data_IF_678150122565
#
_entry.id   IF_678150122565
#
_cell.length_a   1.000
_cell.length_b   1.000
_cell.length_c   1.000
_cell.angle_alpha   90.00
_cell.angle_beta   90.00
_cell.angle_gamma   90.00
#
_symmetry.space_group_name_H-M   'P 1'
#
loop_
_entity.id
_entity.type
_entity.pdbx_description
1 polymer ?
#
# COMPACT_ATOMS: atom_id res chain seq x y z
N UNK A 1 -19.23 -15.49 -27.37
CA UNK A 1 -18.59 -13.86 -26.70
C UNK A 1 -17.58 -14.28 -25.67
N UNK A 2 -16.18 -13.18 -25.68
CA UNK A 2 -15.31 -13.30 -24.94
C UNK A 2 -15.19 -12.38 -24.06
N UNK A 3 -15.66 -12.29 -22.52
CA UNK A 3 -15.83 -11.23 -21.75
C UNK A 3 -13.92 -10.91 -21.26
N UNK A 4 -13.81 -9.76 -21.35
CA UNK A 4 -12.30 -9.70 -20.85
C UNK A 4 -12.72 -8.20 -20.08
N UNK A 5 -11.49 -8.48 -18.47
CA UNK A 5 -12.13 -6.93 -17.65
C UNK A 5 -10.96 -7.24 -16.68
N UNK A 6 -11.37 -6.42 -15.65
CA UNK A 6 -10.26 -6.08 -14.70
C UNK A 6 -11.23 -6.77 -12.92
N UNK A 7 -10.42 -7.29 -12.59
CA UNK A 7 -11.28 -7.68 -10.88
C UNK A 7 -10.87 -6.47 -10.01
N UNK A 8 -11.70 -5.76 -9.14
CA UNK A 8 -11.29 -5.23 -8.14
C UNK A 8 -10.17 -5.72 -7.09
N UNK A 9 -8.87 -5.40 -6.62
CA UNK A 9 -8.32 -6.22 -5.48
C UNK A 9 -9.16 -6.85 -4.06
N UNK A 10 -10.62 -5.67 -3.83
CA UNK A 10 -11.35 -6.40 -2.88
C UNK A 10 -11.88 -7.64 -2.92
N UNK A 11 -11.97 -7.91 -4.61
CA UNK A 11 -13.05 -9.56 -5.22
C UNK A 11 -12.44 -10.72 -5.18
N UNK A 12 -10.55 -10.31 -5.24
CA UNK A 12 -9.76 -11.09 -5.48
C UNK A 12 -8.86 -11.02 -4.75
N UNK A 13 -8.89 -11.01 -3.10
CA UNK A 13 -8.21 -10.66 -2.52
C UNK A 13 -7.25 -11.67 -1.88
N UNK A 14 -7.53 -13.08 -1.83
CA UNK A 14 -6.82 -14.27 -1.60
C UNK A 14 -5.76 -14.91 -2.79
N UNK A 15 -6.47 -13.94 -3.72
CA UNK A 15 -5.22 -14.14 -5.00
C UNK A 15 -3.93 -13.95 -5.10
N UNK A 16 -3.95 -12.96 -4.50
CA UNK A 16 -2.88 -11.86 -3.87
C UNK A 16 -2.03 -12.70 -2.57
N UNK A 17 -2.08 -13.59 -2.26
CA UNK A 17 -1.38 -14.50 -1.50
C UNK A 17 -0.95 -15.38 -1.56
N UNK A 18 -0.17 -15.50 -3.07
CA UNK A 18 0.53 -16.68 -3.40
C UNK A 18 2.13 -16.13 -3.50
N UNK A 19 2.76 -16.80 -3.45
CA UNK A 19 4.39 -16.82 -3.84
C UNK A 19 4.89 -16.19 -5.02
N UNK A 20 6.08 -15.40 -4.96
CA UNK A 20 6.49 -15.24 -6.42
C UNK A 20 6.86 -16.23 -7.25
N UNK A 21 7.25 -17.14 -6.78
CA UNK A 21 7.68 -18.58 -6.93
C UNK A 21 6.92 -19.44 -8.00
N UNK A 22 5.53 -18.95 -7.40
CA UNK A 22 4.50 -19.26 -8.21
C UNK A 22 4.25 -18.50 -9.41
N UNK A 23 4.70 -17.58 -9.79
CA UNK A 23 4.39 -16.68 -11.10
C UNK A 23 5.45 -16.77 -12.06
N UNK A 24 4.54 -17.45 -13.47
CA UNK A 24 5.63 -17.18 -14.85
C UNK A 24 6.12 -16.19 -15.22
N UNK A 25 7.07 -16.16 -16.06
CA UNK A 25 7.11 -14.95 -17.02
C UNK A 25 6.46 -15.23 -17.92
N UNK A 26 5.09 -14.14 -18.59
CA UNK A 26 4.50 -14.03 -19.80
C UNK A 26 5.33 -13.40 -20.46
N UNK A 27 5.59 -12.28 -20.51
CA UNK A 27 6.30 -11.33 -21.88
C UNK A 27 7.03 -10.44 -20.71
N UNK A 28 8.22 -9.79 -21.64
CA UNK A 28 8.96 -9.04 -21.73
C UNK A 28 8.49 -7.97 -22.30
N UNK A 29 8.19 -6.62 -21.51
CA UNK A 29 8.05 -5.34 -22.19
C UNK A 29 8.95 -4.66 -22.96
N UNK A 30 8.15 -3.74 -24.29
CA UNK A 30 9.50 -3.14 -25.05
C UNK A 30 10.66 -2.34 -24.18
N UNK A 31 10.30 -2.05 -23.01
CA UNK A 31 11.23 -1.37 -21.68
C UNK A 31 12.35 -2.82 -21.14
N UNK A 32 11.89 -3.42 -21.61
CA UNK A 32 13.12 -4.91 -21.27
C UNK A 32 12.61 -4.89 -19.71
N UNK A 33 11.16 -4.70 -19.30
CA UNK A 33 10.81 -5.49 -17.93
C UNK A 33 9.96 -6.91 -18.20
N UNK A 34 10.43 -7.81 -17.39
CA UNK A 34 9.92 -8.72 -17.26
C UNK A 34 8.67 -8.67 -16.66
N UNK A 35 7.42 -9.20 -17.06
CA UNK A 35 6.33 -9.31 -16.60
C UNK A 35 5.88 -10.32 -16.42
N UNK A 36 5.66 -10.82 -14.77
CA UNK A 36 5.13 -12.11 -14.24
C UNK A 36 3.97 -12.33 -13.70
N UNK A 37 3.65 -13.38 -14.47
CA UNK A 37 1.29 -13.72 -14.41
C UNK A 37 1.46 -15.20 -13.49
N UNK A 38 0.75 -15.36 -12.41
CA UNK A 38 0.26 -16.15 -12.18
C UNK A 38 -1.73 -16.75 -12.64
N UNK A 39 -1.98 -17.48 -12.96
CA UNK A 39 -2.77 -18.03 -13.70
C UNK A 39 -3.90 -18.78 -12.70
N UNK A 40 -5.26 -18.74 -12.44
CA UNK A 40 -5.86 -19.04 -11.27
C UNK A 40 -7.68 -18.68 -12.32
N UNK A 41 -8.19 -19.74 -11.43
CA UNK A 41 -10.11 -19.59 -11.90
C UNK A 41 -10.52 -19.30 -10.67
N UNK A 42 -11.21 -18.22 -10.90
CA UNK A 42 -12.94 -17.53 -9.62
C UNK A 42 -13.71 -17.14 -10.26
N UNK A 43 -14.78 -17.65 -9.06
CA UNK A 43 -16.23 -17.54 -9.62
C UNK A 43 -16.34 -15.79 -9.14
N UNK A 44 -16.66 -14.81 -10.26
CA UNK A 44 -17.11 -13.46 -10.35
C UNK A 44 -18.03 -12.94 -10.78
N UNK A 45 -18.96 -12.20 -10.09
CA UNK A 45 -20.20 -12.34 -10.91
C UNK A 45 -21.19 -13.27 -10.90
N UNK A 46 -20.95 -14.25 -10.31
CA UNK A 46 -21.61 -15.73 -10.27
C UNK A 46 -21.60 -16.77 -11.55
N UNK A 47 -20.73 -16.07 -11.76
CA UNK A 47 -19.56 -17.55 -12.59
C UNK A 47 -17.90 -17.33 -12.58
N UNK A 48 -17.56 -18.32 -13.41
CA UNK A 48 -16.18 -18.51 -13.36
C UNK A 48 -15.94 -18.19 -14.50
N UNK A 49 -14.26 -17.31 -13.77
CA UNK A 49 -13.63 -16.75 -14.79
C UNK A 49 -11.86 -17.39 -14.87
N UNK A 50 -11.40 -16.99 -15.91
CA UNK A 50 -9.48 -17.27 -15.64
C UNK A 50 -9.59 -16.15 -15.53
N UNK A 51 -8.75 -15.86 -14.48
CA UNK A 51 -7.80 -14.89 -13.49
C UNK A 51 -6.72 -15.16 -14.24
N UNK A 52 -5.80 -13.33 -14.69
CA UNK A 52 -4.36 -13.57 -14.62
C UNK A 52 -3.70 -12.67 -13.44
N UNK A 53 -3.13 -13.23 -12.34
CA UNK A 53 -2.45 -12.12 -11.84
C UNK A 53 -1.51 -11.46 -11.89
N UNK A 54 -0.72 -10.45 -12.73
CA UNK A 54 0.15 -9.76 -13.30
C UNK A 54 1.03 -9.11 -11.68
N UNK A 55 2.19 -9.39 -11.97
CA UNK A 55 3.11 -8.85 -11.59
C UNK A 55 4.52 -8.31 -11.83
N UNK A 56 4.46 -6.44 -11.97
CA UNK A 56 5.62 -6.21 -12.37
C UNK A 56 6.75 -5.55 -11.50
N UNK A 57 7.69 -6.35 -11.52
CA UNK A 57 8.66 -5.80 -10.24
C UNK A 57 9.57 -4.25 -10.26
N UNK A 58 9.64 -3.64 -11.59
CA UNK A 58 9.94 -2.33 -11.58
C UNK A 58 8.72 -1.51 -10.58
N UNK A 59 7.64 -2.02 -11.02
CA UNK A 59 6.35 -0.89 -10.62
C UNK A 59 6.39 -0.84 -8.82
N UNK A 60 6.45 -2.19 -8.66
CA UNK A 60 6.41 -2.90 -6.92
C UNK A 60 7.85 -1.48 -6.41
N UNK A 61 8.72 -2.17 -6.82
CA UNK A 61 10.06 -1.52 -6.43
C UNK A 61 9.67 0.43 -6.68
N UNK A 62 9.51 1.28 -7.27
CA UNK A 62 9.34 2.35 -7.50
C UNK A 62 7.92 2.68 -6.41
N UNK A 63 7.05 1.86 -6.34
CA UNK A 63 5.84 2.26 -5.53
C UNK A 63 6.47 2.18 -3.45
N UNK A 64 7.71 1.50 -3.83
CA UNK A 64 8.06 1.13 -2.47
C UNK A 64 8.69 2.05 -2.31
N UNK A 65 9.75 2.83 -2.99
CA UNK A 65 10.71 4.08 -3.32
C UNK A 65 10.06 5.44 -2.78
N UNK A 66 8.50 5.33 -3.55
CA UNK A 66 7.73 6.76 -3.43
C UNK A 66 7.34 6.55 -2.16
N UNK A 67 7.20 5.41 -1.34
CA UNK A 67 6.34 5.27 -0.39
C UNK A 67 7.08 5.79 0.93
N UNK A 68 8.66 5.14 1.13
CA UNK A 68 9.61 5.79 1.89
C UNK A 68 10.09 7.26 1.62
N UNK A 69 10.10 7.43 0.47
CA UNK A 69 10.46 9.27 0.55
C UNK A 69 9.07 9.33 0.71
N UNK A 70 8.05 9.37 1.32
CA UNK A 70 7.22 10.03 1.46
C UNK A 70 6.92 9.99 3.14
N UNK A 71 6.92 8.56 3.38
CA UNK A 71 7.45 8.09 5.32
C UNK A 71 8.39 9.23 5.81
N UNK A 72 9.49 9.60 4.92
CA UNK A 72 10.67 10.06 5.63
C UNK A 72 10.30 11.52 5.79
N UNK A 73 9.50 12.24 4.76
CA UNK A 73 8.43 13.28 4.58
C UNK A 73 7.49 13.45 5.84
N UNK A 74 6.89 12.99 5.87
CA UNK A 74 5.59 12.71 7.30
C UNK A 74 6.70 12.73 8.30
N UNK A 75 7.32 11.72 8.79
CA UNK A 75 8.52 11.91 10.16
C UNK A 75 8.65 12.68 10.60
N UNK A 76 9.86 13.63 9.50
CA UNK A 76 9.98 14.66 9.32
C UNK A 76 8.94 15.97 10.18
N UNK A 77 7.97 15.73 9.63
CA UNK A 77 7.15 17.28 9.85
C UNK A 77 6.03 16.52 11.17
N UNK A 78 6.14 15.22 11.40
CA UNK A 78 5.64 14.58 12.91
C UNK A 78 6.49 15.19 14.15
N UNK A 79 8.09 14.97 13.87
CA UNK A 79 8.65 14.85 14.75
C UNK A 79 9.02 16.46 15.28
N UNK A 80 9.04 17.67 13.82
CA UNK A 80 8.69 18.45 14.21
C UNK A 80 7.33 19.40 15.18
N UNK A 81 6.41 18.26 14.57
CA UNK A 81 4.97 18.77 15.56
C UNK A 81 5.08 18.38 17.15
N UNK A 82 5.77 17.44 17.17
CA UNK A 82 6.64 16.69 18.85
C UNK A 82 7.30 17.77 19.44
N UNK A 83 7.94 17.87 18.80
CA UNK A 83 8.83 19.02 19.42
C UNK A 83 8.84 20.69 19.62
N UNK A 84 7.37 21.24 19.28
CA UNK A 84 6.42 22.36 19.43
C UNK A 84 6.00 22.50 20.76
N UNK A 85 6.09 23.72 21.35
CA UNK A 85 5.25 23.85 22.29
C UNK A 85 3.55 24.20 21.64
N UNK A 86 3.25 23.53 21.60
CA UNK A 86 1.59 23.23 21.15
C UNK A 86 0.80 22.51 21.62
N UNK A 87 -0.88 23.15 21.99
CA UNK A 87 -1.96 22.51 22.96
C UNK A 87 -1.78 21.12 22.65
N UNK A 88 -1.94 19.95 22.97
CA UNK A 88 -2.86 18.48 22.21
C UNK A 88 -3.22 18.23 21.18
N UNK A 89 -4.31 19.62 21.08
CA UNK A 89 -5.80 19.08 20.71
C UNK A 89 -5.21 19.84 18.96
N UNK A 90 -3.92 20.97 19.08
CA UNK A 90 -3.63 21.19 18.47
C UNK A 90 -2.60 20.78 17.28
N UNK A 91 -1.81 19.75 18.21
CA UNK A 91 -0.63 19.48 17.59
C UNK A 91 -1.51 18.03 16.75
N UNK A 92 -2.63 17.20 17.32
CA UNK A 92 -2.99 16.20 16.98
C UNK A 92 -3.71 16.63 15.88
N UNK A 93 -4.58 18.11 15.43
CA UNK A 93 -5.04 18.42 14.24
C UNK A 93 -4.36 18.62 13.10
N UNK A 94 -2.98 19.44 13.78
CA UNK A 94 -2.08 19.45 12.71
C UNK A 94 -1.55 18.54 12.05
N UNK A 95 -0.90 17.03 13.18
CA UNK A 95 -0.70 15.88 12.77
C UNK A 95 -1.94 15.45 11.62
N UNK A 96 -2.56 15.27 11.44
CA UNK A 96 -4.35 14.73 11.18
C UNK A 96 -4.32 15.52 9.66
N UNK A 97 -3.95 16.76 9.69
CA UNK A 97 -3.93 17.50 8.49
C UNK A 97 -2.71 16.62 7.41
N UNK A 98 -1.62 16.48 8.25
CA UNK A 98 -0.29 16.38 7.31
C UNK A 98 -0.26 14.60 6.97
N UNK A 99 -1.07 14.22 7.40
CA UNK A 99 -0.83 12.20 7.28
C UNK A 99 -2.06 12.27 6.32
N UNK A 100 -1.68 12.29 4.69
CA UNK A 100 -3.00 11.35 3.58
C UNK A 100 -3.68 10.58 4.35
N UNK A 101 -5.19 10.63 3.51
CA UNK A 101 -6.27 9.77 4.16
C UNK A 101 -5.49 8.16 4.26
N UNK A 102 -5.18 7.74 3.29
CA UNK A 102 -4.63 6.53 2.81
C UNK A 102 -3.19 6.39 4.05
N UNK A 103 -3.03 7.13 4.00
CA UNK A 103 -1.56 6.60 5.05
C UNK A 103 -2.26 7.16 6.67
N UNK A 104 -3.23 7.48 6.99
CA UNK A 104 -3.89 7.69 8.34
C UNK A 104 -4.22 5.71 9.19
N UNK A 105 -3.73 4.45 8.29
CA UNK A 105 -4.31 3.63 8.75
C UNK A 105 -3.04 3.12 9.36
N UNK A 106 -1.56 3.73 8.95
CA UNK A 106 -0.19 3.25 9.50
C UNK A 106 0.22 4.04 10.21
N UNK A 107 0.21 5.28 10.06
CA UNK A 107 0.31 6.57 11.53
C UNK A 107 -0.86 6.63 12.72
N UNK A 108 -0.23 5.63 13.60
CA UNK A 108 -1.07 6.35 14.50
C UNK A 108 -1.07 6.85 15.34
N UNK A 109 -1.70 7.87 15.46
CA UNK A 109 -1.29 9.59 16.59
C UNK A 109 -1.73 8.96 18.52
N UNK A 110 -0.90 8.73 19.21
CA UNK A 110 -1.40 8.83 20.47
C UNK A 110 -0.60 10.21 21.06
N UNK A 111 -1.76 9.96 22.85
CA UNK A 111 -0.31 10.75 23.66
C UNK A 111 -0.01 9.79 24.82
N UNK A 112 1.15 10.76 25.08
CA UNK A 112 2.09 10.20 25.89
C UNK A 112 2.80 11.23 27.17
N UNK A 113 2.46 10.75 28.28
CA UNK A 113 2.54 11.79 29.03
C UNK A 113 2.27 13.08 28.90
N UNK A 114 1.27 13.16 28.71
CA UNK A 114 0.47 14.73 28.00
C UNK A 114 1.23 15.19 27.27
N UNK A 115 2.19 14.68 26.31
CA UNK A 115 2.73 15.48 24.87
C UNK A 115 1.67 14.48 23.67
N UNK A 116 2.04 14.66 22.24
CA UNK A 116 1.59 14.94 21.13
C UNK A 116 2.30 13.42 20.63
N UNK A 117 2.62 12.38 20.71
CA UNK A 117 3.25 11.08 19.79
C UNK A 117 2.37 10.65 18.94
N UNK A 118 3.24 9.77 18.18
CA UNK A 118 3.04 8.58 17.24
C UNK A 118 3.49 7.76 17.02
N UNK A 119 3.09 6.72 16.54
CA UNK A 119 3.72 5.23 16.32
C UNK A 119 3.28 4.85 14.78
N UNK A 120 4.10 3.72 14.33
CA UNK A 120 3.84 3.10 12.87
C UNK A 120 3.83 1.92 12.61
N UNK A 121 2.57 1.41 12.41
CA UNK A 121 2.04 0.29 12.30
C UNK A 121 2.60 -0.66 10.89
N UNK A 122 3.67 -1.37 11.92
CA UNK A 122 4.54 -2.38 10.43
C UNK A 122 3.90 -3.71 10.06
N UNK A 123 2.61 -3.90 10.49
CA UNK A 123 1.98 -5.18 9.74
C UNK A 123 0.97 -4.29 8.38
N UNK A 124 0.40 -2.95 8.69
CA UNK A 124 -0.24 -2.70 7.49
C UNK A 124 0.94 -2.14 6.52
N UNK A 125 1.99 -1.21 6.89
CA UNK A 125 3.25 -0.91 6.10
C UNK A 125 3.79 -2.81 5.00
N UNK A 126 3.70 -3.64 5.80
CA UNK A 126 3.89 -4.41 5.00
C UNK A 126 3.20 -4.75 3.99
N UNK A 127 1.67 -4.58 3.58
CA UNK A 127 1.15 -4.99 2.95
C UNK A 127 0.43 -3.74 2.01
N UNK A 128 1.46 -2.80 1.95
CA UNK A 128 2.02 -1.55 0.54
C UNK A 128 2.42 -2.60 -0.46
#
# INVERSE_FOLDING_TARGET
MHIIGSARRSQVKEMFQVHLEEYDELYTSNAGVHILGYRTMAELFGRGFSVVVLYKPATHKNQKKTYEKRKESLVKILDAIKGRKLTIEGAMRQALDTIPRDYRSIFKLNINDGAFDYSIDVNKEKGL
#
